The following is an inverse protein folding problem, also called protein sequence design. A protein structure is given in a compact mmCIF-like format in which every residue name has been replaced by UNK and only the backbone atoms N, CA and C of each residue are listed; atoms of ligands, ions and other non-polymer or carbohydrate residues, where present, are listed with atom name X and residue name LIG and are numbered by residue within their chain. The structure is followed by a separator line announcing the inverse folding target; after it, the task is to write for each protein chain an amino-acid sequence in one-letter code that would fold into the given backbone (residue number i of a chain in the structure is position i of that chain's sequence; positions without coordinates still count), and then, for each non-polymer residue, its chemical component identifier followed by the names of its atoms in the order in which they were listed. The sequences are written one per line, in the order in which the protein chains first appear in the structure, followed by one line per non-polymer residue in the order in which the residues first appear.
data_IF_969247239652
#
_entry.id   IF_969247239652
#
_cell.length_a   1.000
_cell.length_b   1.000
_cell.length_c   1.000
_cell.angle_alpha   90.00
_cell.angle_beta   90.00
_cell.angle_gamma   90.00
#
_symmetry.space_group_name_H-M   'P 1'
#
loop_
_entity.id
_entity.type
_entity.pdbx_description
1 polymer ?
#
# COMPACT_ATOMS: atom_id res chain seq x y z
N UNK A 1 -19.90 -82.19 43.83
CA UNK A 1 -20.86 -81.92 42.45
C UNK A 1 -20.20 -80.39 41.50
N UNK A 2 -20.74 -80.46 40.77
CA UNK A 2 -19.35 -79.64 39.37
C UNK A 2 -19.28 -78.26 39.78
N UNK A 3 -17.39 -78.08 39.88
CA UNK A 3 -16.96 -76.68 39.95
C UNK A 3 -16.50 -76.26 38.29
N UNK A 4 -16.95 -75.05 37.80
CA UNK A 4 -16.98 -75.08 36.93
C UNK A 4 -16.36 -73.36 36.84
N UNK A 5 -14.74 -73.65 36.23
CA UNK A 5 -13.83 -72.75 36.37
C UNK A 5 -14.27 -71.15 34.79
N UNK A 6 -14.53 -70.44 35.38
CA UNK A 6 -14.25 -68.89 35.09
C UNK A 6 -12.85 -68.69 34.38
N UNK A 7 -12.45 -68.83 32.87
CA UNK A 7 -11.26 -68.97 32.70
C UNK A 7 -11.51 -66.92 32.57
N UNK A 8 -10.63 -65.50 33.32
CA UNK A 8 -10.32 -64.47 33.05
C UNK A 8 -9.86 -64.44 31.85
N UNK A 9 -10.28 -63.96 30.10
CA UNK A 9 -9.78 -63.49 29.03
C UNK A 9 -9.56 -61.55 29.50
N UNK A 10 -7.95 -61.69 29.45
CA UNK A 10 -7.59 -59.79 29.67
C UNK A 10 -7.90 -59.37 28.28
N UNK A 11 -8.57 -58.60 28.31
CA UNK A 11 -8.72 -57.61 26.80
C UNK A 11 -7.52 -56.30 26.77
N UNK A 12 -6.28 -56.53 25.96
CA UNK A 12 -5.62 -55.89 25.80
C UNK A 12 -5.92 -54.62 24.88
N UNK A 13 -6.04 -53.37 25.82
CA UNK A 13 -6.47 -52.18 25.01
C UNK A 13 -5.25 -51.63 24.20
N UNK A 14 -5.28 -51.99 22.62
CA UNK A 14 -4.48 -51.26 22.23
C UNK A 14 -5.16 -49.50 21.80
N UNK A 15 -3.99 -48.72 22.88
CA UNK A 15 -4.28 -47.53 22.35
C UNK A 15 -4.20 -47.06 20.83
N UNK A 16 -4.05 -46.96 20.54
CA UNK A 16 -4.31 -46.05 18.78
C UNK A 16 -3.60 -44.89 19.39
N UNK A 17 -2.14 -44.17 19.46
CA UNK A 17 -2.02 -42.69 19.16
C UNK A 17 -2.21 -42.78 17.71
N UNK A 18 -3.01 -41.87 17.64
CA UNK A 18 -3.19 -41.41 16.41
C UNK A 18 -2.64 -39.80 16.04
N UNK A 19 -1.03 -39.36 15.62
CA UNK A 19 -0.30 -38.91 15.30
C UNK A 19 -0.99 -38.15 14.10
N UNK A 20 -1.44 -36.77 14.69
CA UNK A 20 -2.15 -36.23 13.93
C UNK A 20 -0.39 -34.90 13.36
N UNK A 21 -0.40 -35.39 12.55
CA UNK A 21 0.88 -34.20 12.17
C UNK A 21 0.39 -32.66 11.23
N UNK A 22 0.26 -32.02 12.13
CA UNK A 22 -0.03 -30.72 11.84
C UNK A 22 1.43 -30.19 10.63
N UNK A 23 0.85 -30.66 9.23
CA UNK A 23 1.63 -29.90 8.31
C UNK A 23 0.94 -28.72 8.43
N UNK A 24 2.48 -27.99 8.89
CA UNK A 24 2.88 -25.97 8.65
C UNK A 24 3.27 -26.10 6.89
N UNK A 25 2.49 -25.78 5.87
CA UNK A 25 2.07 -25.00 4.99
C UNK A 25 2.50 -23.56 5.02
N UNK A 26 4.30 -23.67 5.46
CA UNK A 26 4.65 -22.70 5.13
C UNK A 26 4.39 -22.28 3.45
N UNK A 27 3.41 -21.43 3.12
CA UNK A 27 3.26 -20.25 2.31
C UNK A 27 4.51 -20.01 1.60
N UNK A 28 4.94 -20.00 0.31
CA UNK A 28 6.53 -19.28 0.38
C UNK A 28 6.05 -17.63 0.21
N UNK A 29 6.23 -16.96 0.92
CA UNK A 29 6.32 -15.35 1.42
C UNK A 29 7.45 -15.33 -0.07
N UNK A 30 6.56 -14.76 -0.92
CA UNK A 30 8.09 -14.34 -2.48
C UNK A 30 7.81 -13.08 -1.70
N UNK A 31 9.61 -12.98 -1.25
CA UNK A 31 9.93 -11.40 -0.81
C UNK A 31 10.78 -10.73 -2.37
N UNK A 32 9.52 -10.05 -2.44
CA UNK A 32 10.31 -9.51 -3.93
C UNK A 32 12.04 -9.60 -4.24
N UNK A 33 12.29 -10.10 -4.79
CA UNK A 33 13.92 -9.91 -4.98
C UNK A 33 14.81 -8.24 -4.80
N UNK A 34 15.10 -8.39 -4.08
CA UNK A 34 15.81 -6.94 -3.64
C UNK A 34 16.75 -6.50 -4.82
N UNK A 35 16.29 -5.90 -5.96
CA UNK A 35 16.88 -5.72 -7.26
C UNK A 35 17.76 -4.87 -7.23
N UNK A 36 17.71 -3.88 -6.32
CA UNK A 36 18.88 -2.30 -6.07
C UNK A 36 18.84 -1.69 -4.89
N UNK A 37 19.72 -1.07 -4.48
CA UNK A 37 19.47 0.43 -3.08
C UNK A 37 18.79 0.81 -3.89
N UNK A 38 17.89 1.30 -4.89
CA UNK A 38 16.85 2.22 -5.31
C UNK A 38 15.80 1.58 -5.45
N UNK A 39 15.56 0.30 -5.52
CA UNK A 39 14.06 -0.32 -4.91
C UNK A 39 13.88 -0.28 -3.43
N UNK A 40 15.10 -0.63 -2.72
CA UNK A 40 15.34 -0.48 -0.96
C UNK A 40 14.67 0.99 -0.70
N UNK A 41 15.42 1.89 -1.70
CA UNK A 41 14.97 3.31 -0.64
C UNK A 41 13.26 3.54 -1.46
N UNK A 42 12.69 3.15 -2.29
CA UNK A 42 11.43 3.33 -2.61
C UNK A 42 10.55 2.72 -1.42
N UNK A 43 11.08 1.33 -1.59
CA UNK A 43 10.05 0.57 -0.15
C UNK A 43 10.32 1.32 1.21
N UNK A 44 11.33 1.55 1.70
CA UNK A 44 11.62 2.56 3.09
C UNK A 44 10.70 3.30 2.98
N UNK A 45 10.38 4.74 1.73
CA UNK A 45 9.79 5.99 1.88
C UNK A 45 8.58 5.72 1.94
N UNK A 46 7.78 4.12 0.70
CA UNK A 46 6.61 4.29 0.97
C UNK A 46 6.32 3.43 2.06
N UNK A 47 7.03 2.90 2.94
CA UNK A 47 6.57 2.80 4.44
C UNK A 47 6.31 4.07 5.39
N UNK A 48 7.37 4.78 5.19
CA UNK A 48 7.41 6.26 6.02
C UNK A 48 6.02 7.27 5.44
N UNK A 49 5.41 7.18 3.54
CA UNK A 49 4.65 7.90 3.63
C UNK A 49 3.23 7.56 4.33
N UNK A 50 3.16 6.04 4.69
CA UNK A 50 1.80 5.54 5.10
C UNK A 50 2.01 5.56 6.33
N UNK A 51 3.02 5.58 7.38
CA UNK A 51 2.96 5.59 8.72
C UNK A 51 2.71 7.13 9.06
N UNK A 52 3.43 8.05 8.44
CA UNK A 52 3.10 9.65 8.42
C UNK A 52 1.54 9.75 8.11
N UNK A 53 0.77 9.05 7.27
CA UNK A 53 -0.46 9.16 7.87
C UNK A 53 -1.53 8.60 8.61
N UNK A 54 -0.69 7.20 8.81
CA UNK A 54 -1.39 6.33 9.74
C UNK A 54 -1.74 7.06 11.01
N UNK A 55 -0.63 7.70 11.19
CA UNK A 55 -0.57 8.93 12.62
C UNK A 55 -1.52 9.97 12.36
N UNK A 56 -2.05 10.37 11.73
CA UNK A 56 -3.21 11.37 11.52
C UNK A 56 -4.38 10.57 11.35
N UNK A 57 -4.86 9.15 11.11
CA UNK A 57 -6.34 8.31 11.61
C UNK A 57 -6.55 7.43 9.82
N UNK A 58 -7.47 7.04 9.99
CA UNK A 58 -7.83 6.18 9.03
C UNK A 58 -8.34 7.09 7.48
N UNK A 59 -8.24 6.32 6.54
CA UNK A 59 -8.49 7.11 5.17
C UNK A 59 -10.07 7.40 4.83
N UNK A 60 -10.38 8.28 4.65
CA UNK A 60 -11.85 8.59 3.66
C UNK A 60 -11.96 9.35 3.15
N UNK A 61 -12.79 9.83 2.62
CA UNK A 61 -13.64 10.68 1.57
C UNK A 61 -14.82 11.44 2.04
N UNK A 62 -14.52 12.74 2.28
CA UNK A 62 -15.58 13.49 3.23
C UNK A 62 -15.66 14.72 2.49
N UNK A 63 -16.72 15.08 0.88
CA UNK A 63 -17.05 16.60 0.24
C UNK A 63 -16.35 16.21 -0.80
N UNK A 64 -16.07 17.55 -1.83
CA UNK A 64 -15.00 18.10 -2.47
C UNK A 64 -14.02 19.61 -2.44
N UNK A 65 -13.13 19.38 -3.11
CA UNK A 65 -12.21 20.33 -3.53
C UNK A 65 -11.52 20.89 -4.53
N UNK A 66 -11.32 21.95 -4.68
CA UNK A 66 -10.73 22.73 -5.57
C UNK A 66 -8.84 22.04 -5.56
N UNK A 67 -8.63 21.34 -7.00
CA UNK A 67 -7.23 20.39 -6.88
C UNK A 67 -6.41 21.37 -8.26
N UNK A 68 -5.79 21.94 -8.40
CA UNK A 68 -4.99 22.15 -9.86
C UNK A 68 -6.06 22.63 -10.63
N UNK A 69 -7.17 23.37 -10.49
CA UNK A 69 -7.98 23.83 -11.23
C UNK A 69 -9.61 22.63 -11.77
N UNK A 70 -9.29 21.76 -11.17
CA UNK A 70 -10.45 20.64 -10.89
C UNK A 70 -10.79 20.13 -9.90
N UNK A 71 -12.86 20.23 -9.72
CA UNK A 71 -13.25 19.50 -8.66
C UNK A 71 -12.79 17.87 -8.20
N UNK A 72 -12.41 17.69 -6.95
CA UNK A 72 -11.29 16.42 -6.96
C UNK A 72 -12.41 16.28 -5.38
N UNK A 73 -12.55 14.79 -4.91
CA UNK A 73 -13.24 14.25 -3.90
C UNK A 73 -12.01 14.84 -2.73
N UNK A 74 -12.38 15.32 -1.55
CA UNK A 74 -11.54 15.47 -0.47
C UNK A 74 -10.95 14.43 0.42
N UNK A 75 -9.66 13.96 0.19
CA UNK A 75 -9.15 12.87 1.07
C UNK A 75 -8.61 13.39 2.35
N UNK A 76 -9.03 12.58 3.17
CA UNK A 76 -8.82 12.75 4.74
C UNK A 76 -8.26 11.49 5.13
N UNK A 77 -7.47 12.07 6.48
CA UNK A 77 -6.51 10.73 7.38
C UNK A 77 -7.12 11.55 8.70
N UNK A 78 -7.99 10.80 9.02
CA UNK A 78 -8.80 10.73 10.76
C UNK A 78 -9.67 12.37 9.64
N UNK A 79 -9.48 13.48 10.62
CA UNK A 79 -9.81 14.74 10.36
C UNK A 79 -8.98 15.62 9.83
N UNK A 80 -7.76 15.20 9.01
CA UNK A 80 -7.06 16.12 8.58
C UNK A 80 -7.23 15.46 6.95
N UNK A 81 -7.54 17.15 5.89
CA UNK A 81 -7.33 16.66 4.61
C UNK A 81 -5.95 16.94 3.65
N UNK A 82 -5.95 16.25 2.70
CA UNK A 82 -5.06 16.20 2.20
C UNK A 82 -5.04 16.92 1.39
N UNK A 83 -6.03 16.98 0.61
CA UNK A 83 -6.00 17.95 -0.81
C UNK A 83 -5.75 19.69 -0.44
N UNK A 84 -4.17 19.74 -1.70
CA UNK A 84 -3.58 20.88 -1.27
C UNK A 84 -2.98 21.16 0.10
N UNK A 85 -2.87 20.22 0.71
CA UNK A 85 -2.05 19.83 2.21
C UNK A 85 -0.81 19.37 1.84
N UNK A 86 0.67 19.73 2.03
CA UNK A 86 2.05 19.34 1.96
C UNK A 86 2.69 18.95 2.26
N UNK A 87 2.19 18.76 4.04
CA UNK A 87 3.22 18.85 5.48
C UNK A 87 3.59 17.14 5.29
N UNK A 88 2.97 16.44 4.84
CA UNK A 88 3.20 15.24 4.68
C UNK A 88 4.12 14.33 3.39
N UNK A 89 3.72 15.00 2.44
CA UNK A 89 4.84 14.51 1.36
C UNK A 89 6.13 15.55 1.64
N UNK A 90 5.59 16.91 1.85
CA UNK A 90 7.45 17.14 2.10
C UNK A 90 8.22 17.13 3.35
N UNK A 91 7.54 16.42 4.42
CA UNK A 91 8.50 15.79 5.17
C UNK A 91 9.27 14.64 4.96
N UNK A 92 8.13 13.61 4.04
CA UNK A 92 8.37 12.19 3.62
C UNK A 92 9.40 12.63 2.88
N UNK A 93 9.34 13.76 1.75
CA UNK A 93 10.59 13.95 0.82
C UNK A 93 11.89 14.55 1.24
N UNK A 94 11.82 15.55 2.27
CA UNK A 94 13.06 15.79 3.04
C UNK A 94 14.01 14.55 4.16
N UNK A 95 13.27 13.33 4.55
CA UNK A 95 13.74 12.54 5.19
C UNK A 95 13.89 11.17 4.09
N UNK A 96 13.67 11.81 2.80
CA UNK A 96 14.36 10.77 1.70
C UNK A 96 15.84 10.87 1.15
N UNK A 97 15.44 12.21 1.32
CA UNK A 97 16.71 12.96 0.74
C UNK A 97 16.19 13.45 -1.14
N UNK A 98 17.63 13.85 -1.32
CA UNK A 98 17.71 14.39 -2.57
C UNK A 98 17.27 13.09 -3.79
N UNK A 99 16.49 14.21 -4.89
CA UNK A 99 15.61 13.64 -5.82
C UNK A 99 14.44 12.91 -5.53
N UNK A 100 13.97 12.75 -4.07
CA UNK A 100 12.86 12.40 -3.58
C UNK A 100 11.39 12.67 -4.02
N UNK A 101 10.59 11.94 -4.52
CA UNK A 101 9.17 13.07 -4.19
C UNK A 101 8.34 11.72 -3.85
N UNK A 102 7.19 12.32 -3.48
CA UNK A 102 5.87 11.66 -2.49
C UNK A 102 4.95 12.51 -3.23
N UNK A 103 3.41 11.55 -2.93
CA UNK A 103 2.54 11.98 -3.65
C UNK A 103 0.94 11.24 -3.09
N UNK A 104 0.42 11.90 -2.87
CA UNK A 104 -1.46 11.40 -2.66
C UNK A 104 -2.41 11.67 -3.71
N UNK A 105 -2.94 10.81 -4.12
CA UNK A 105 -4.03 10.76 -5.10
C UNK A 105 -5.12 10.62 -4.69
N UNK A 106 -6.35 11.18 -5.18
CA UNK A 106 -7.45 10.97 -4.69
C UNK A 106 -8.45 10.14 -5.74
N UNK A 107 -9.11 9.11 -5.34
CA UNK A 107 -10.17 8.12 -6.67
C UNK A 107 -11.32 9.33 -6.88
N UNK A 108 -11.81 9.49 -7.75
CA UNK A 108 -12.79 10.00 -8.46
C UNK A 108 -13.27 9.51 -9.95
N UNK A 109 -14.24 8.71 -9.53
CA UNK A 109 -14.31 8.23 -10.63
C UNK A 109 -13.45 7.14 -11.26
N UNK A 110 -13.03 6.79 -12.66
CA UNK A 110 -12.33 5.82 -13.01
C UNK A 110 -10.57 6.07 -12.88
N UNK A 111 -11.07 7.78 -12.30
CA UNK A 111 -9.29 8.34 -12.52
C UNK A 111 -8.66 8.36 -11.29
N UNK A 112 -7.81 8.95 -10.89
CA UNK A 112 -7.02 9.19 -9.71
C UNK A 112 -6.15 10.82 -9.78
N UNK A 113 -6.70 11.15 -8.77
CA UNK A 113 -6.16 12.37 -8.90
C UNK A 113 -5.43 13.42 -7.93
N UNK A 114 -4.44 13.73 -8.66
CA UNK A 114 -2.73 14.26 -7.66
C UNK A 114 -3.65 15.58 -6.97
N UNK A 115 -3.69 15.03 -6.02
CA UNK A 115 -4.22 16.41 -4.63
C UNK A 115 -3.35 16.76 -3.42
N UNK A 116 -2.16 16.19 -3.24
CA UNK A 116 -0.78 16.50 -2.65
C UNK A 116 0.48 16.12 -3.16
N UNK A 117 1.42 16.82 -3.04
CA UNK A 117 2.74 16.32 -3.77
C UNK A 117 3.71 17.73 -3.53
N UNK A 118 4.79 16.89 -3.90
CA UNK A 118 6.42 17.76 -4.25
C UNK A 118 6.35 17.98 -6.12
N UNK A 119 6.10 16.90 -6.47
CA UNK A 119 6.49 16.70 -7.82
C UNK A 119 6.21 18.07 -8.38
N UNK A 120 7.10 18.88 -9.10
CA UNK A 120 7.22 19.86 -9.87
C UNK A 120 6.67 20.00 -11.29
N UNK A 121 6.29 20.73 -11.78
CA UNK A 121 5.67 20.83 -13.23
C UNK A 121 6.88 21.02 -14.45
N UNK A 122 6.57 21.19 -15.27
CA UNK A 122 8.01 20.61 -16.15
C UNK A 122 8.72 22.25 -16.11
N UNK A 123 7.71 22.95 -16.17
CA UNK A 123 8.25 24.42 -16.13
C UNK A 123 8.52 25.36 -14.65
N UNK A 124 8.73 24.29 -13.63
CA UNK A 124 9.56 24.62 -12.60
C UNK A 124 8.34 25.76 -11.84
N UNK A 125 7.05 25.99 -12.18
CA UNK A 125 6.29 26.95 -11.52
C UNK A 125 5.06 25.95 -10.72
N UNK A 126 5.16 25.94 -9.77
CA UNK A 126 4.49 24.89 -9.23
C UNK A 126 4.81 23.46 -9.01
N UNK A 127 3.38 22.85 -8.31
CA UNK A 127 3.39 21.12 -7.82
C UNK A 127 2.15 20.76 -8.84
N UNK A 128 2.69 19.87 -9.63
CA UNK A 128 1.81 19.05 -10.70
C UNK A 128 0.56 18.36 -9.92
N UNK A 129 -0.22 19.42 -9.27
CA UNK A 129 -1.26 19.54 -8.51
C UNK A 129 -2.38 18.47 -9.69
N UNK A 130 -3.66 18.36 -9.67
CA UNK A 130 -5.09 18.04 -10.40
C UNK A 130 -4.62 17.09 -11.64
N UNK A 131 -3.17 17.01 -11.69
CA UNK A 131 -3.00 15.53 -12.84
C UNK A 131 -3.43 14.04 -12.84
N UNK A 132 -3.73 13.28 -14.04
CA UNK A 132 -4.14 12.37 -13.17
C UNK A 132 -3.08 11.22 -13.46
N UNK A 133 -3.22 9.95 -12.37
CA UNK A 133 -2.89 8.92 -12.76
C UNK A 133 -2.79 8.28 -14.10
N UNK A 134 -1.70 8.01 -14.60
CA UNK A 134 -2.07 7.21 -15.97
C UNK A 134 -0.79 5.91 -16.16
N UNK A 135 -0.96 5.32 -17.39
CA UNK A 135 -0.13 4.03 -17.40
C UNK A 135 0.06 2.73 -16.73
N UNK A 136 1.04 2.07 -16.96
CA UNK A 136 1.20 0.57 -16.08
C UNK A 136 0.71 0.80 -14.95
N UNK A 137 1.12 2.09 -13.74
CA UNK A 137 0.76 1.97 -12.22
C UNK A 137 -0.82 1.67 -12.06
N UNK A 138 -1.62 3.65 -13.39
CA UNK A 138 -3.09 3.31 -13.25
C UNK A 138 -3.83 1.57 -13.63
N UNK A 139 -3.43 0.64 -14.25
CA UNK A 139 -3.83 -0.88 -14.29
C UNK A 139 -3.66 -1.08 -13.30
N UNK A 140 -1.95 -1.26 -12.79
CA UNK A 140 -2.16 -2.28 -11.69
C UNK A 140 -2.80 -1.63 -10.38
N UNK A 141 -2.85 -0.30 -9.76
CA UNK A 141 -4.17 -0.22 -8.91
C UNK A 141 -5.55 -0.33 -9.03
N UNK A 142 -6.11 0.14 -10.77
CA UNK A 142 -7.43 -0.39 -10.82
C UNK A 142 -7.51 -2.10 -10.75
N UNK A 143 -6.65 -2.60 -10.92
CA UNK A 143 -6.42 -4.58 -10.12
C UNK A 143 -6.28 -4.62 -8.89
N UNK A 144 -6.17 -3.58 -8.03
CA UNK A 144 -6.01 -3.22 -6.57
C UNK A 144 -4.78 -4.20 -6.44
N UNK A 145 -4.17 -4.06 -7.12
CA UNK A 145 -2.60 -4.11 -6.90
C UNK A 145 -1.58 -3.12 -7.08
N UNK A 146 -0.58 -2.92 -5.53
CA UNK A 146 0.75 -2.45 -6.27
C UNK A 146 1.37 -1.98 -7.39
N UNK A 147 2.19 -1.28 -7.33
CA UNK A 147 3.44 -0.88 -9.01
C UNK A 147 4.45 -0.45 -8.13
N UNK A 148 5.41 -1.21 -8.52
CA UNK A 148 6.83 -0.70 -8.41
C UNK A 148 7.35 -1.01 -9.69
N UNK A 149 8.29 0.46 -10.38
CA UNK A 149 9.19 0.17 -11.14
C UNK A 149 9.74 1.27 -12.06
N UNK A 150 9.99 1.48 -13.14
CA UNK A 150 10.58 2.77 -14.11
C UNK A 150 9.01 3.18 -14.32
N UNK A 151 9.07 4.62 -14.77
CA UNK A 151 8.07 5.61 -14.85
C UNK A 151 8.65 6.86 -15.22
N UNK A 152 8.07 7.44 -16.55
CA UNK A 152 8.04 8.82 -16.70
C UNK A 152 6.81 10.01 -15.77
N UNK A 153 7.27 10.70 -15.41
CA UNK A 153 6.10 11.80 -14.04
C UNK A 153 6.46 13.24 -14.86
N UNK A 154 5.36 13.95 -15.71
CA UNK A 154 5.67 15.06 -16.31
C UNK A 154 7.07 15.29 -16.88
N UNK A 155 7.45 14.22 -17.37
CA UNK A 155 8.47 13.93 -18.75
C UNK A 155 9.66 13.98 -17.90
N UNK A 156 9.78 13.62 -16.38
CA UNK A 156 11.29 13.45 -15.54
C UNK A 156 11.13 11.77 -15.50
N UNK A 157 12.37 10.93 -15.74
CA UNK A 157 12.02 9.39 -15.39
C UNK A 157 12.28 9.02 -13.54
N UNK A 158 11.67 8.33 -13.12
CA UNK A 158 12.11 7.89 -11.66
C UNK A 158 11.65 6.44 -11.62
N UNK A 159 12.76 6.02 -10.55
CA UNK A 159 12.00 4.95 -10.22
C UNK A 159 11.29 4.85 -8.62
N UNK A 160 9.97 3.96 -8.95
CA UNK A 160 8.97 4.69 -7.65
C UNK A 160 8.17 3.33 -7.39
N UNK A 161 6.99 3.43 -6.39
CA UNK A 161 6.46 2.67 -5.79
C UNK A 161 4.77 3.58 -5.88
N UNK A 162 3.57 2.93 -6.27
CA UNK A 162 2.82 2.71 -6.02
C UNK A 162 1.70 1.98 -5.22
N UNK A 163 1.28 2.23 -4.18
CA UNK A 163 0.07 1.31 -3.22
C UNK A 163 -1.14 1.87 -3.07
N UNK A 164 -2.12 1.22 -3.12
CA UNK A 164 -3.60 1.86 -3.12
C UNK A 164 -3.74 2.35 -1.40
N UNK A 165 -4.90 3.27 -1.50
CA UNK A 165 -4.85 3.92 -0.75
C UNK A 165 -6.34 2.84 -0.09
N UNK A 166 -6.60 2.09 1.36
CA UNK A 166 -7.82 1.70 1.10
C UNK A 166 -8.82 2.18 2.19
N UNK A 167 -10.01 2.29 2.44
CA UNK A 167 -11.12 2.40 3.64
C UNK A 167 -11.08 1.57 4.55
N UNK A 168 -11.40 1.93 5.26
CA UNK A 168 -12.35 0.92 6.46
C UNK A 168 -12.86 -0.25 5.81
N UNK A 169 -13.43 -0.30 4.85
CA UNK A 169 -14.19 -1.05 4.50
C UNK A 169 -13.50 -1.90 2.96
N UNK A 170 -12.25 -1.42 3.00
CA UNK A 170 -11.36 -2.13 2.08
C UNK A 170 -11.38 -1.75 0.79
N UNK A 171 -11.68 -1.15 0.01
CA UNK A 171 -12.31 -0.02 -1.03
C UNK A 171 -11.36 0.86 -1.45
N UNK A 172 -10.45 0.99 -2.58
CA UNK A 172 -9.43 1.65 -3.34
C UNK A 172 -9.95 3.11 -3.20
N UNK A 173 -9.38 4.20 -2.49
CA UNK A 173 -10.11 5.57 -2.12
C UNK A 173 -8.91 6.24 -3.26
N UNK A 174 -8.25 6.02 -3.38
CA UNK A 174 -6.85 6.89 -3.73
C UNK A 174 -5.46 6.30 -3.58
N UNK A 175 -4.32 6.86 -3.87
CA UNK A 175 -2.75 6.57 -4.08
C UNK A 175 -1.71 6.71 -3.63
N UNK A 176 -1.16 6.28 -2.69
CA UNK A 176 0.22 6.54 -2.09
C UNK A 176 1.41 6.22 -3.55
N UNK A 177 1.89 7.50 -3.83
CA UNK A 177 3.17 7.35 -4.54
C UNK A 177 4.30 7.80 -3.75
N UNK A 178 5.65 6.91 -4.05
CA UNK A 178 7.06 7.57 -4.08
C UNK A 178 7.64 7.47 -5.45
N UNK A 179 9.18 7.89 -5.03
CA UNK A 179 9.85 8.02 -5.92
C UNK A 179 10.95 8.80 -6.19
N UNK A 180 11.84 7.86 -7.14
CA UNK A 180 13.89 9.04 -6.50
C UNK A 180 13.73 9.25 -8.21
N UNK A 181 14.19 10.73 -8.55
CA UNK A 181 14.38 11.08 -10.20
C UNK A 181 16.07 10.20 -10.05
N UNK A 182 15.69 9.46 -11.46
CA UNK A 182 16.97 9.07 -11.84
C UNK A 182 18.41 10.30 -12.58
#
# INVERSE_FOLDING_TARGET
MKSILFRSVKKAHVIGMLVLAFGLFAAPVLMPSVGNAQDARVAKSMAALKDQTAKLGAPKIDGKDAVGGRDAPALYFGSTKMNNNFSVVDAVAEEGGRGMAATLFVKSGDDYIRVATNVSTRRGSGRGLGTILTGAPLESIKAGNAYYGKVSILGTPYVSGYEPIKDASGTTIGVYFVGYKK
#
